data_IF_429090539163
#
_entry.id   IF_429090539163
#
_cell.length_a   1.000
_cell.length_b   1.000
_cell.length_c   1.000
_cell.angle_alpha   90.00
_cell.angle_beta   90.00
_cell.angle_gamma   90.00
#
_symmetry.space_group_name_H-M   'P 1'
#
loop_
_entity.id
_entity.type
_entity.pdbx_description
1 polymer ?
#
# COMPACT_ATOMS: atom_id res chain seq x y z
N UNK A 1 31.07 -1.74 -33.41
CA UNK A 1 31.00 -2.85 -32.72
C UNK A 1 29.72 -3.44 -32.97
N UNK A 2 29.15 -4.37 -33.65
CA UNK A 2 27.71 -4.52 -33.63
C UNK A 2 28.00 -6.43 -32.38
N UNK A 3 26.93 -6.30 -31.53
CA UNK A 3 27.14 -7.19 -30.75
C UNK A 3 26.04 -8.17 -31.02
N UNK A 4 26.33 -9.44 -30.77
CA UNK A 4 25.87 -10.82 -31.16
C UNK A 4 24.14 -10.89 -31.30
N UNK A 5 24.01 -9.98 -30.44
CA UNK A 5 22.50 -9.63 -29.75
C UNK A 5 21.81 -8.50 -30.80
N UNK A 6 22.67 -8.09 -31.52
CA UNK A 6 22.09 -7.33 -32.33
C UNK A 6 21.67 -8.24 -33.32
N UNK A 7 21.78 -8.94 -33.67
CA UNK A 7 21.71 -9.95 -35.26
C UNK A 7 20.62 -11.18 -34.70
N UNK A 8 19.95 -10.97 -33.74
CA UNK A 8 18.90 -12.29 -33.39
C UNK A 8 17.19 -11.48 -34.06
N UNK A 9 16.98 -12.13 -34.63
CA UNK A 9 15.47 -11.63 -35.04
C UNK A 9 14.59 -11.13 -34.29
N UNK A 10 14.55 -10.02 -34.58
CA UNK A 10 13.46 -9.46 -33.65
C UNK A 10 11.88 -10.32 -33.31
N UNK A 11 11.65 -11.12 -32.18
CA UNK A 11 10.34 -11.83 -32.64
C UNK A 11 9.40 -11.09 -33.30
N UNK A 12 8.27 -11.72 -34.43
CA UNK A 12 6.93 -10.84 -34.56
C UNK A 12 6.36 -10.72 -33.70
N UNK A 13 6.44 -11.12 -32.64
CA UNK A 13 5.14 -11.08 -31.37
C UNK A 13 5.12 -9.78 -30.48
N UNK A 14 6.92 -9.01 -31.00
CA UNK A 14 7.07 -7.83 -30.19
C UNK A 14 6.50 -6.62 -30.44
N UNK A 15 5.94 -6.76 -31.50
CA UNK A 15 4.71 -5.64 -32.42
C UNK A 15 3.55 -5.48 -31.46
N UNK A 16 2.90 -6.77 -31.48
CA UNK A 16 1.57 -6.78 -30.79
C UNK A 16 1.64 -6.61 -29.27
N UNK A 17 2.70 -7.14 -28.87
CA UNK A 17 2.70 -6.52 -27.26
C UNK A 17 2.51 -5.30 -26.96
N UNK A 18 3.51 -4.45 -27.88
CA UNK A 18 3.62 -3.19 -27.78
C UNK A 18 2.46 -2.14 -28.03
N UNK A 19 1.63 -2.86 -28.99
CA UNK A 19 0.23 -2.46 -29.13
C UNK A 19 -0.64 -2.46 -27.97
N UNK A 20 -0.88 -3.61 -27.38
CA UNK A 20 -1.44 -4.21 -26.14
C UNK A 20 -0.96 -3.08 -25.16
N UNK A 21 0.38 -2.73 -24.68
CA UNK A 21 1.13 -2.06 -23.66
C UNK A 21 0.38 -0.96 -24.01
N UNK A 22 0.40 -0.03 -24.70
CA UNK A 22 0.18 1.02 -25.09
C UNK A 22 -1.60 1.38 -24.88
N UNK A 23 -2.58 0.23 -25.02
CA UNK A 23 -3.63 0.63 -24.28
C UNK A 23 -3.71 0.38 -23.22
N UNK A 24 -3.19 -0.18 -22.10
CA UNK A 24 -3.10 -0.71 -20.75
C UNK A 24 -3.25 0.69 -20.40
N UNK A 25 -3.62 1.18 -19.30
CA UNK A 25 -4.09 2.50 -18.39
C UNK A 25 -2.96 2.36 -17.25
N UNK A 26 -2.29 1.22 -17.19
CA UNK A 26 -1.35 0.75 -15.88
C UNK A 26 0.50 0.90 -17.24
N UNK A 27 0.14 1.53 -18.04
CA UNK A 27 1.72 1.72 -18.88
C UNK A 27 2.02 2.92 -19.34
N UNK A 28 3.26 3.35 -19.17
CA UNK A 28 4.13 4.31 -20.13
C UNK A 28 4.00 4.22 -21.06
N UNK A 29 3.43 3.73 -22.18
CA UNK A 29 3.86 3.49 -23.68
C UNK A 29 3.08 4.56 -24.03
N UNK A 30 3.16 5.76 -24.49
CA UNK A 30 2.37 6.71 -25.26
C UNK A 30 1.70 6.76 -26.47
N UNK A 31 0.22 6.34 -26.36
CA UNK A 31 -0.41 6.36 -27.81
C UNK A 31 -0.21 7.42 -28.97
N UNK A 32 0.35 8.33 -28.06
CA UNK A 32 1.05 9.33 -29.18
C UNK A 32 2.43 9.36 -30.36
N UNK A 33 2.26 8.17 -29.49
CA UNK A 33 4.01 7.57 -30.04
C UNK A 33 3.76 6.41 -31.46
N UNK A 34 2.26 5.77 -31.27
CA UNK A 34 2.44 5.19 -31.72
C UNK A 34 2.19 5.48 -33.99
N UNK A 35 2.31 4.36 -34.63
CA UNK A 35 1.85 4.98 -36.25
C UNK A 35 0.63 5.22 -36.32
N UNK A 36 0.06 5.81 -36.96
CA UNK A 36 -1.45 6.21 -38.10
C UNK A 36 -2.29 5.30 -38.39
N UNK A 37 -1.25 4.05 -38.89
CA UNK A 37 -1.85 3.50 -39.53
C UNK A 37 -0.46 1.47 -39.43
N UNK A 38 -1.91 0.73 -39.16
CA UNK A 38 -0.81 -0.56 -38.65
C UNK A 38 -0.48 -1.65 -39.72
N UNK A 39 0.87 -1.24 -40.33
CA UNK A 39 1.52 -2.42 -41.14
C UNK A 39 2.72 -3.19 -40.21
N UNK A 40 2.61 -4.05 -40.79
CA UNK A 40 4.01 -5.21 -40.42
C UNK A 40 4.93 -4.52 -39.98
N UNK A 41 5.96 -4.32 -38.93
CA UNK A 41 7.06 -3.97 -38.51
C UNK A 41 7.09 -1.81 -38.76
N UNK A 42 5.75 -1.50 -38.59
CA UNK A 42 5.17 -0.25 -38.52
C UNK A 42 5.61 0.35 -37.06
N UNK A 43 5.39 -0.13 -36.18
CA UNK A 43 5.51 -0.10 -34.58
C UNK A 43 7.23 0.29 -34.35
N UNK A 44 7.88 -0.88 -35.09
CA UNK A 44 9.37 -0.58 -34.77
C UNK A 44 9.99 0.30 -35.13
N UNK A 45 9.69 0.39 -35.92
CA UNK A 45 10.09 1.59 -37.31
C UNK A 45 9.64 2.76 -36.33
N UNK A 46 9.13 3.30 -36.12
CA UNK A 46 8.30 4.39 -35.69
C UNK A 46 8.92 4.35 -33.59
N UNK A 47 9.31 3.54 -33.56
CA UNK A 47 10.10 2.86 -32.29
C UNK A 47 11.45 3.68 -32.92
N UNK A 48 11.97 3.29 -33.54
CA UNK A 48 13.73 2.99 -33.90
C UNK A 48 14.13 5.02 -33.86
N UNK A 49 13.04 4.94 -35.25
CA UNK A 49 12.89 6.82 -35.11
C UNK A 49 11.96 7.34 -34.08
N UNK A 50 11.85 7.48 -33.29
CA UNK A 50 11.81 8.25 -32.08
C UNK A 50 13.33 8.17 -31.08
N UNK A 51 13.46 6.97 -30.93
CA UNK A 51 14.88 6.63 -30.38
C UNK A 51 15.95 7.35 -31.20
N UNK A 52 16.37 6.99 -32.33
CA UNK A 52 16.82 7.83 -33.17
C UNK A 52 17.08 9.78 -33.19
N UNK A 53 15.70 9.99 -33.11
CA UNK A 53 15.01 11.22 -32.87
C UNK A 53 15.80 11.92 -31.61
N UNK A 54 15.83 10.90 -30.19
CA UNK A 54 16.29 11.15 -29.08
C UNK A 54 17.87 11.26 -28.83
N UNK A 55 18.03 10.53 -30.00
CA UNK A 55 19.89 10.60 -29.83
C UNK A 55 20.87 11.21 -30.61
N UNK A 56 19.68 11.83 -31.70
CA UNK A 56 20.36 12.77 -32.46
C UNK A 56 20.25 14.28 -32.16
N UNK A 57 18.90 14.78 -31.40
CA UNK A 57 18.67 15.47 -30.69
C UNK A 57 19.43 15.83 -29.52
N UNK A 58 20.59 16.38 -29.82
CA UNK A 58 21.19 17.20 -29.05
C UNK A 58 20.30 18.66 -28.49
N UNK A 59 19.50 18.60 -27.75
CA UNK A 59 18.47 19.55 -27.02
C UNK A 59 18.46 21.06 -27.82
N UNK A 60 18.14 21.40 -29.16
CA UNK A 60 18.29 22.86 -29.57
C UNK A 60 17.84 23.51 -28.32
N UNK A 61 18.60 24.64 -27.57
CA UNK A 61 18.35 24.88 -26.50
C UNK A 61 17.10 25.97 -26.89
N UNK A 62 16.24 25.55 -25.78
CA UNK A 62 14.56 26.19 -25.64
C UNK A 62 14.51 27.33 -25.93
N UNK A 63 13.88 28.01 -27.18
CA UNK A 63 13.89 29.48 -27.60
C UNK A 63 13.41 29.94 -26.21
N UNK A 64 14.41 31.11 -26.03
CA UNK A 64 13.52 31.62 -24.64
C UNK A 64 12.27 32.41 -25.12
N UNK A 65 11.18 32.06 -24.00
CA UNK A 65 10.25 33.08 -23.83
C UNK A 65 10.04 34.35 -24.62
N UNK A 66 9.93 34.80 -25.42
CA UNK A 66 9.92 36.44 -25.51
C UNK A 66 9.17 37.16 -24.53
N UNK A 67 9.62 37.65 -23.55
CA UNK A 67 8.36 38.32 -22.70
C UNK A 67 8.02 39.23 -23.60
N UNK A 68 6.67 39.38 -23.86
CA UNK A 68 6.16 40.13 -25.18
C UNK A 68 6.09 41.56 -24.15
N UNK A 69 6.88 42.55 -23.96
CA UNK A 69 7.21 43.78 -23.09
C UNK A 69 5.70 44.96 -23.85
N UNK A 70 5.21 45.10 -23.02
CA UNK A 70 3.70 45.57 -22.76
C UNK A 70 3.31 47.22 -23.32
N UNK A 71 3.93 46.94 -25.01
CA UNK A 71 4.12 48.06 -25.73
C UNK A 71 2.27 48.04 -26.28
N UNK A 72 1.25 49.05 -25.32
CA UNK A 72 -0.10 49.36 -25.92
C UNK A 72 -1.28 48.34 -26.24
N UNK A 73 -0.78 46.97 -25.74
CA UNK A 73 -2.16 45.92 -25.95
C UNK A 73 -2.88 45.44 -24.83
N UNK A 74 -2.04 45.88 -23.55
CA UNK A 74 -2.93 45.74 -22.17
C UNK A 74 -3.64 47.47 -22.08
N UNK A 75 -4.59 47.70 -21.32
CA UNK A 75 -4.79 49.09 -20.67
C UNK A 75 -4.63 48.47 -19.20
N UNK A 76 -3.68 49.30 -18.66
CA UNK A 76 -3.33 49.20 -17.30
C UNK A 76 -4.83 49.18 -16.24
N UNK A 77 -5.64 47.74 -16.15
CA UNK A 77 -6.06 47.71 -14.59
C UNK A 77 -5.38 48.18 -13.65
N UNK A 78 -6.52 48.91 -12.96
CA UNK A 78 -6.27 49.12 -11.58
C UNK A 78 -6.57 48.00 -10.59
N UNK A 79 -5.47 47.20 -10.20
CA UNK A 79 -5.28 46.42 -9.49
C UNK A 79 -6.29 46.10 -8.26
N UNK A 80 -7.33 45.57 -8.12
CA UNK A 80 -8.33 45.79 -6.92
C UNK A 80 -7.87 44.39 -6.38
N UNK A 81 -7.50 44.67 -5.30
CA UNK A 81 -7.23 43.19 -4.44
C UNK A 81 -8.05 42.17 -4.19
N UNK A 82 -8.27 41.00 -4.44
CA UNK A 82 -8.88 39.97 -4.41
C UNK A 82 -9.21 39.85 -3.11
N UNK A 83 -10.19 38.82 -2.60
CA UNK A 83 -10.54 38.52 -1.04
C UNK A 83 -9.36 37.44 -1.12
N UNK A 84 -8.67 36.88 -1.64
CA UNK A 84 -7.39 36.11 -1.57
C UNK A 84 -6.28 36.91 -1.11
N UNK A 85 -5.98 37.70 -2.02
CA UNK A 85 -4.75 38.85 -1.66
C UNK A 85 -4.74 39.64 0.22
N UNK A 86 -5.73 39.67 0.31
CA UNK A 86 -6.55 40.06 2.12
C UNK A 86 -6.06 38.94 2.51
N UNK A 87 -6.53 37.82 2.33
CA UNK A 87 -5.86 37.03 3.28
C UNK A 87 -4.34 36.35 3.40
N UNK A 88 -3.83 36.61 2.02
CA UNK A 88 -2.35 36.57 1.96
C UNK A 88 -1.63 37.25 2.76
N UNK A 89 -1.99 38.44 3.11
CA UNK A 89 -1.18 40.06 3.63
C UNK A 89 -1.54 39.68 5.22
N UNK A 90 -2.85 39.30 5.46
CA UNK A 90 -3.04 38.76 7.16
C UNK A 90 -2.09 37.17 7.33
N UNK A 91 -1.83 36.45 6.70
CA UNK A 91 -0.93 35.09 6.96
C UNK A 91 0.88 36.09 7.00
N UNK A 92 1.18 36.75 5.98
CA UNK A 92 2.20 37.34 5.83
C UNK A 92 2.70 38.45 7.28
N UNK A 93 1.39 39.15 7.72
CA UNK A 93 1.50 39.83 9.18
C UNK A 93 1.42 39.09 9.80
N UNK A 94 0.75 37.90 10.47
CA UNK A 94 0.70 36.93 11.37
C UNK A 94 1.96 36.42 11.53
N UNK A 95 2.41 35.94 10.49
CA UNK A 95 4.09 35.54 10.03
C UNK A 95 4.76 36.20 11.21
N UNK A 96 5.20 37.48 10.52
CA UNK A 96 6.14 38.92 11.26
C UNK A 96 5.52 38.88 12.61
N UNK A 97 4.56 38.92 12.82
CA UNK A 97 4.47 39.39 14.36
C UNK A 97 5.11 37.95 15.23
N UNK A 98 4.50 36.53 14.58
CA UNK A 98 5.41 35.50 15.44
C UNK A 98 6.89 35.35 15.60
N UNK A 99 7.36 35.64 14.86
CA UNK A 99 8.71 36.08 14.36
C UNK A 99 9.30 37.13 15.26
N UNK A 100 8.55 38.09 15.34
CA UNK A 100 8.64 39.26 16.30
C UNK A 100 8.59 38.74 17.78
N UNK A 101 7.81 37.96 18.01
CA UNK A 101 7.53 37.41 19.39
C UNK A 101 8.47 36.12 19.68
N UNK A 102 8.67 35.41 18.91
CA UNK A 102 9.90 34.57 18.98
C UNK A 102 11.23 35.63 19.53
N UNK A 103 11.35 36.57 18.66
CA UNK A 103 12.63 37.50 19.12
C UNK A 103 12.58 38.05 20.06
N UNK A 104 11.44 38.28 20.76
CA UNK A 104 11.56 38.97 21.89
C UNK A 104 11.58 37.72 23.24
N UNK A 105 11.11 36.45 23.22
CA UNK A 105 11.39 35.47 24.17
C UNK A 105 12.35 35.05 24.30
N UNK A 106 12.96 34.68 23.07
CA UNK A 106 14.44 33.70 22.91
C UNK A 106 15.39 34.85 21.75
N UNK A 107 16.52 35.09 21.81
CA UNK A 107 17.41 35.45 21.05
C UNK A 107 18.21 34.78 19.82
N UNK A 108 17.83 33.83 20.25
CA UNK A 108 18.23 32.42 19.19
C UNK A 108 17.04 31.44 18.63
N UNK A 109 17.04 31.26 17.91
CA UNK A 109 15.65 30.19 17.39
C UNK A 109 15.70 28.88 18.05
N UNK A 110 14.50 28.59 19.08
CA UNK A 110 14.26 27.51 19.51
C UNK A 110 14.58 26.14 18.14
N UNK A 111 15.71 25.40 18.66
CA UNK A 111 16.59 23.90 18.19
C UNK A 111 16.10 22.67 19.19
N UNK A 112 15.35 21.86 18.53
CA UNK A 112 14.69 20.72 19.45
C UNK A 112 15.84 20.36 19.31
N UNK A 113 16.38 19.17 20.59
CA UNK A 113 17.33 18.67 21.01
C UNK A 113 17.68 17.09 20.31
N UNK A 114 16.47 16.70 19.37
CA UNK A 114 16.40 15.60 18.67
C UNK A 114 17.34 15.88 17.57
N UNK A 115 17.05 17.08 17.05
CA UNK A 115 17.65 17.53 15.34
C UNK A 115 18.84 17.55 15.02
N UNK A 116 19.82 17.73 15.86
CA UNK A 116 21.31 17.45 15.86
C UNK A 116 22.04 16.26 15.88
N UNK A 117 22.04 15.30 14.23
CA UNK A 117 22.56 14.44 13.94
C UNK A 117 23.99 14.59 14.16
N UNK A 118 25.13 14.70 14.84
CA UNK A 118 26.63 14.72 14.23
C UNK A 118 26.99 13.80 13.21
N UNK A 119 27.42 14.24 11.99
CA UNK A 119 27.46 13.15 11.40
C UNK A 119 29.56 12.60 11.55
N UNK A 120 29.04 11.37 11.46
CA UNK A 120 30.08 10.23 12.16
C UNK A 120 31.68 10.54 11.74
N UNK A 121 32.20 11.40 10.58
CA UNK A 121 33.40 11.81 10.53
C UNK A 121 33.22 13.54 11.27
N UNK A 122 32.23 13.99 11.97
CA UNK A 122 32.39 14.99 12.52
C UNK A 122 33.22 14.71 14.03
N UNK A 123 34.22 15.72 14.32
CA UNK A 123 34.96 15.35 15.46
C UNK A 123 34.13 16.81 16.50
N UNK A 124 33.26 16.85 17.47
CA UNK A 124 32.88 17.37 18.27
C UNK A 124 33.64 18.63 19.42
N UNK A 125 35.22 17.64 19.09
CA UNK A 125 36.25 18.24 20.02
C UNK A 125 37.06 19.44 19.92
N UNK A 126 37.01 19.68 17.79
CA UNK A 126 37.94 21.15 17.84
C UNK A 126 37.26 22.35 17.82
N UNK A 127 36.57 22.29 18.02
CA UNK A 127 35.63 24.04 18.03
C UNK A 127 34.31 24.01 18.66
N UNK A 128 34.75 24.84 19.55
CA UNK A 128 33.19 24.70 20.59
C UNK A 128 32.33 25.64 20.02
N UNK A 129 32.73 26.44 19.46
CA UNK A 129 32.04 28.15 19.23
C UNK A 129 31.56 27.62 17.54
N UNK A 130 32.05 26.78 16.72
CA UNK A 130 31.78 26.33 15.44
C UNK A 130 30.36 26.07 15.25
N UNK A 131 29.38 26.12 15.30
CA UNK A 131 27.97 26.33 15.01
C UNK A 131 27.91 26.39 13.02
N UNK A 132 27.73 25.07 12.77
CA UNK A 132 27.47 25.00 11.19
C UNK A 132 26.27 25.74 10.73
N UNK A 133 26.50 26.58 9.51
CA UNK A 133 25.11 26.97 9.13
C UNK A 133 24.30 25.86 8.91
N UNK A 134 22.78 25.55 9.12
CA UNK A 134 21.80 24.55 8.63
C UNK A 134 21.91 24.28 7.68
N UNK A 135 22.20 23.41 7.36
CA UNK A 135 21.52 22.88 5.71
C UNK A 135 20.62 21.79 5.97
N UNK A 136 19.40 22.48 6.13
CA UNK A 136 17.96 21.45 5.30
C UNK A 136 18.14 20.45 4.85
N UNK A 137 18.41 19.48 5.35
CA UNK A 137 18.33 18.09 4.53
C UNK A 137 17.13 18.16 3.51
N UNK A 138 17.66 18.35 2.00
CA UNK A 138 16.34 18.79 0.63
C UNK A 138 15.31 17.10 1.06
N UNK A 139 15.89 16.02 1.27
CA UNK A 139 15.84 14.98 0.94
C UNK A 139 14.67 14.37 2.41
N UNK A 140 15.03 14.79 3.76
CA UNK A 140 14.29 14.71 4.78
C UNK A 140 12.86 15.14 4.87
N UNK A 141 13.03 16.71 3.61
CA UNK A 141 11.21 17.46 4.15
C UNK A 141 10.51 16.41 3.08
N UNK A 142 11.23 16.13 1.93
CA UNK A 142 10.42 15.13 0.72
C UNK A 142 10.28 13.95 1.35
N UNK A 143 10.62 12.92 2.26
CA UNK A 143 10.17 11.65 2.68
C UNK A 143 9.19 12.29 3.60
N UNK A 144 9.49 13.10 4.68
CA UNK A 144 8.56 13.56 5.25
C UNK A 144 6.93 13.95 4.97
N UNK A 145 7.01 14.54 3.77
CA UNK A 145 5.60 14.88 2.85
C UNK A 145 5.27 13.93 2.22
N UNK A 146 5.80 13.28 1.81
CA UNK A 146 5.79 11.66 1.53
C UNK A 146 4.60 10.70 2.41
N UNK A 147 5.07 10.67 3.70
CA UNK A 147 4.88 10.01 4.68
C UNK A 147 3.47 10.98 5.21
N UNK A 148 3.54 12.36 5.01
CA UNK A 148 2.25 12.67 5.29
C UNK A 148 0.63 12.60 4.16
N UNK A 149 1.62 12.58 3.17
CA UNK A 149 0.61 12.25 1.89
C UNK A 149 -0.17 10.94 2.45
N UNK A 150 0.62 9.90 2.39
CA UNK A 150 0.40 8.69 2.57
C UNK A 150 -1.13 8.53 4.32
N UNK A 151 -0.35 8.95 5.09
CA UNK A 151 -1.35 9.41 6.09
C UNK A 151 -2.68 9.98 5.76
N UNK A 152 -2.62 11.05 5.33
CA UNK A 152 -3.84 11.57 5.04
C UNK A 152 -4.39 11.14 4.11
N UNK A 153 -3.93 10.28 2.97
CA UNK A 153 -4.65 9.21 2.15
C UNK A 153 -5.41 8.14 2.94
N UNK A 154 -4.79 7.46 4.23
CA UNK A 154 -4.72 5.93 4.92
C UNK A 154 -6.24 7.00 5.51
N UNK A 155 -6.20 7.90 6.23
CA UNK A 155 -7.21 8.32 7.23
C UNK A 155 -8.48 9.19 6.60
N UNK A 156 -8.53 8.86 5.21
CA UNK A 156 -9.66 9.59 4.29
C UNK A 156 -10.44 8.31 4.22
N UNK A 157 -9.88 6.83 4.46
CA UNK A 157 -10.45 6.11 4.42
C UNK A 157 -11.02 5.73 5.55
N UNK A 158 -12.41 6.04 5.58
CA UNK A 158 -13.14 5.79 7.14
C UNK A 158 -14.06 4.42 6.94
N UNK A 159 -13.50 3.42 6.08
CA UNK A 159 -14.24 2.06 5.61
C UNK A 159 -13.04 1.20 5.29
N UNK A 160 -13.05 0.21 5.31
CA UNK A 160 -11.78 -0.70 4.61
C UNK A 160 -12.35 -0.56 3.05
N UNK A 161 -11.39 -1.33 2.36
CA UNK A 161 -11.57 -1.55 1.26
C UNK A 161 -12.60 -2.18 0.53
N UNK A 162 -13.45 -1.06 -0.45
CA UNK A 162 -14.36 -1.11 -0.80
C UNK A 162 -14.86 -2.90 -1.76
N UNK A 163 -15.05 -3.33 -1.02
CA UNK A 163 -15.42 -5.07 -1.90
C UNK A 163 -16.60 -5.20 -2.36
N UNK A 164 -16.49 -5.09 -3.80
CA UNK A 164 -17.43 -5.42 -4.84
C UNK A 164 -18.39 -6.59 -4.10
N UNK A 165 -19.53 -6.60 -4.02
CA UNK A 165 -20.50 -7.36 -4.25
C UNK A 165 -20.21 -8.88 -4.88
N UNK A 166 -19.91 -9.94 -4.16
CA UNK A 166 -19.39 -11.17 -5.19
C UNK A 166 -17.86 -11.47 -4.47
N UNK A 167 -17.29 -10.83 -4.71
CA UNK A 167 -15.57 -11.37 -3.41
C UNK A 167 -15.90 -10.89 -2.36
N UNK A 168 -16.50 -10.70 -1.51
CA UNK A 168 -16.54 -10.46 -0.29
C UNK A 168 -17.04 -11.45 0.29
N UNK A 169 -15.66 -12.08 1.34
CA UNK A 169 -16.19 -13.51 1.74
C UNK A 169 -17.16 -13.47 2.30
N UNK A 170 -18.36 -14.54 1.59
CA UNK A 170 -19.48 -14.36 1.83
C UNK A 170 -19.62 -14.80 3.69
N UNK A 171 -20.30 -13.16 3.88
CA UNK A 171 -21.14 -13.45 5.29
C UNK A 171 -20.78 -14.24 6.56
N UNK A 172 -19.63 -14.44 6.41
CA UNK A 172 -18.84 -15.21 7.72
C UNK A 172 -18.96 -13.88 8.73
N UNK A 173 -19.48 -13.44 9.72
CA UNK A 173 -19.63 -12.84 10.84
C UNK A 173 -18.48 -13.37 11.56
N UNK A 174 -17.20 -12.66 11.60
CA UNK A 174 -15.69 -13.15 12.63
C UNK A 174 -16.74 -13.42 13.70
N UNK A 175 -16.65 -14.70 14.09
CA UNK A 175 -17.04 -15.13 15.37
C UNK A 175 -16.99 -14.79 16.31
N UNK A 176 -17.71 -13.75 17.10
CA UNK A 176 -17.94 -12.84 18.36
C UNK A 176 -18.31 -13.84 19.75
N UNK A 177 -17.49 -13.47 20.41
CA UNK A 177 -17.84 -14.27 21.48
C UNK A 177 -19.51 -14.70 22.23
N UNK A 178 -20.90 -13.57 21.54
CA UNK A 178 -21.78 -14.44 21.52
C UNK A 178 -22.45 -15.54 21.18
N UNK A 179 -21.62 -15.75 19.73
CA UNK A 179 -21.86 -16.94 19.16
C UNK A 179 -21.00 -18.17 19.49
N UNK A 180 -20.07 -17.85 20.41
CA UNK A 180 -19.31 -19.22 21.30
C UNK A 180 -20.17 -20.44 21.74
N UNK A 181 -21.57 -19.95 22.77
CA UNK A 181 -22.21 -21.38 23.04
C UNK A 181 -23.08 -21.92 21.34
N UNK A 182 -23.29 -21.30 20.57
CA UNK A 182 -23.65 -22.19 19.13
C UNK A 182 -23.15 -22.69 18.47
N UNK A 183 -21.81 -22.19 18.71
CA UNK A 183 -20.41 -23.00 17.86
C UNK A 183 -20.11 -24.61 18.76
N UNK A 184 -20.32 -24.03 20.11
CA UNK A 184 -19.96 -25.10 20.92
C UNK A 184 -21.04 -25.99 20.77
N UNK A 185 -22.89 -25.62 20.86
CA UNK A 185 -23.63 -26.74 20.71
C UNK A 185 -23.42 -27.64 19.06
N UNK A 186 -23.09 -26.84 18.25
CA UNK A 186 -22.99 -27.22 17.05
C UNK A 186 -21.55 -28.61 16.55
N UNK A 187 -20.32 -28.18 17.26
CA UNK A 187 -19.30 -29.13 17.31
C UNK A 187 -20.43 -29.89 18.66
N UNK A 188 -20.44 -30.10 19.40
CA UNK A 188 -21.65 -31.03 20.45
C UNK A 188 -22.60 -32.24 19.60
N UNK A 189 -23.01 -31.38 18.59
CA UNK A 189 -24.56 -32.31 17.51
C UNK A 189 -23.57 -32.84 16.44
N UNK A 190 -22.63 -32.35 16.27
CA UNK A 190 -21.62 -33.32 14.86
C UNK A 190 -21.28 -34.30 15.74
N UNK A 191 -20.16 -34.62 16.83
CA UNK A 191 -19.31 -35.28 17.36
C UNK A 191 -20.14 -36.24 18.14
N UNK A 192 -21.62 -35.87 18.11
CA UNK A 192 -22.21 -36.70 18.37
C UNK A 192 -23.20 -37.71 17.55
N UNK A 193 -22.95 -37.20 16.11
CA UNK A 193 -23.76 -37.77 15.26
C UNK A 193 -22.48 -39.00 14.97
N UNK A 194 -21.25 -38.42 14.72
CA UNK A 194 -20.38 -39.52 14.37
C UNK A 194 -19.81 -39.88 15.28
N UNK A 195 -19.33 -39.56 16.51
CA UNK A 195 -18.77 -40.34 17.28
C UNK A 195 -19.94 -40.63 18.77
N UNK A 196 -20.82 -40.92 18.53
CA UNK A 196 -22.14 -41.22 19.75
C UNK A 196 -21.71 -42.50 20.33
N UNK A 197 -20.83 -43.50 20.19
CA UNK A 197 -20.30 -44.37 21.04
C UNK A 197 -19.51 -44.14 22.05
N UNK A 198 -18.40 -43.12 21.64
CA UNK A 198 -17.62 -42.64 22.59
C UNK A 198 -17.60 -41.42 23.45
N UNK A 199 -17.39 -41.72 24.63
CA UNK A 199 -17.16 -40.24 25.69
C UNK A 199 -16.46 -39.37 25.06
N UNK A 200 -16.85 -38.08 25.11
CA UNK A 200 -16.68 -36.84 24.70
C UNK A 200 -16.84 -35.74 25.86
N UNK A 201 -15.99 -34.97 25.73
CA UNK A 201 -16.77 -33.66 26.72
C UNK A 201 -15.98 -32.09 25.56
N UNK A 202 -16.56 -31.66 25.15
CA UNK A 202 -16.17 -30.16 24.49
C UNK A 202 -16.62 -29.02 25.83
N UNK A 203 -15.56 -28.40 26.00
CA UNK A 203 -15.45 -27.21 26.24
C UNK A 203 -14.33 -26.29 25.76
N UNK A 204 -15.06 -24.83 26.82
CA UNK A 204 -14.20 -23.42 26.43
C UNK A 204 -13.33 -23.17 27.39
N UNK A 205 -12.03 -22.73 27.11
CA UNK A 205 -11.10 -21.90 27.77
C UNK A 205 -11.07 -20.29 28.14
N UNK A 206 -10.90 -19.94 29.14
CA UNK A 206 -10.49 -18.49 29.55
C UNK A 206 -10.07 -17.43 28.45
N UNK A 207 -9.32 -18.01 27.36
CA UNK A 207 -9.55 -17.34 26.12
C UNK A 207 -10.07 -17.86 25.14
N UNK A 208 -11.27 -18.62 25.15
CA UNK A 208 -12.33 -18.47 24.30
C UNK A 208 -11.60 -19.56 23.25
N UNK A 209 -10.94 -20.81 23.37
CA UNK A 209 -10.41 -21.73 22.47
C UNK A 209 -11.23 -23.16 22.96
N UNK A 210 -11.94 -23.44 22.00
CA UNK A 210 -12.99 -24.61 21.92
C UNK A 210 -12.08 -25.71 21.92
N UNK A 211 -12.30 -27.00 23.35
CA UNK A 211 -11.21 -27.73 23.25
C UNK A 211 -12.53 -28.91 23.73
N UNK A 212 -12.00 -30.27 22.38
CA UNK A 212 -12.88 -31.73 22.72
C UNK A 212 -11.98 -32.72 23.13
N UNK A 213 -12.69 -33.07 24.34
CA UNK A 213 -11.81 -34.26 25.15
C UNK A 213 -12.38 -35.26 25.20
N UNK A 214 -11.48 -36.66 24.49
CA UNK A 214 -12.06 -37.86 23.94
C UNK A 214 -11.40 -39.06 25.16
N UNK A 215 -12.40 -39.92 25.66
CA UNK A 215 -11.75 -40.68 26.87
C UNK A 215 -11.20 -41.92 25.65
N UNK A 216 -9.86 -42.27 25.82
CA UNK A 216 -8.81 -42.98 24.64
C UNK A 216 -9.62 -44.08 25.10
N UNK A 217 -10.10 -44.92 25.93
CA UNK A 217 -10.27 -45.56 26.53
C UNK A 217 -11.97 -46.61 25.49
N UNK A 218 -12.45 -45.16 25.04
CA UNK A 218 -13.97 -45.89 24.69
C UNK A 218 -13.16 -45.46 22.70
N UNK A 219 -11.92 -45.09 22.44
CA UNK A 219 -11.77 -44.79 21.07
C UNK A 219 -10.63 -45.86 20.22
N UNK A 220 -11.38 -46.23 19.15
CA UNK A 220 -10.32 -47.29 18.58
C UNK A 220 -9.13 -47.42 18.65
N UNK A 221 -8.85 -46.14 17.47
CA UNK A 221 -7.39 -45.63 17.48
C UNK A 221 -7.45 -43.98 17.56
N UNK A 222 -6.94 -43.81 18.15
CA UNK A 222 -6.19 -42.05 18.53
C UNK A 222 -5.68 -41.94 17.24
N UNK A 223 -5.18 -42.37 15.96
CA UNK A 223 -4.78 -41.84 14.57
C UNK A 223 -5.53 -41.79 13.99
N UNK A 224 -7.09 -42.60 14.13
CA UNK A 224 -8.17 -42.29 13.82
C UNK A 224 -8.34 -40.89 14.03
N UNK A 225 -8.65 -41.13 15.21
CA UNK A 225 -9.59 -39.36 15.51
C UNK A 225 -8.80 -38.17 15.47
N UNK A 226 -7.00 -38.35 15.05
CA UNK A 226 -6.64 -37.26 14.95
C UNK A 226 -6.46 -36.98 13.37
N UNK A 227 -6.79 -38.00 12.81
CA UNK A 227 -7.12 -38.13 11.08
C UNK A 227 -8.27 -37.38 10.83
N UNK A 228 -9.41 -37.67 11.32
CA UNK A 228 -10.93 -37.07 11.21
C UNK A 228 -11.13 -35.32 11.40
N UNK A 229 -10.04 -35.13 13.15
CA UNK A 229 -10.21 -33.60 13.02
C UNK A 229 -9.41 -32.90 12.03
N UNK A 230 -8.40 -33.30 11.89
CA UNK A 230 -7.81 -32.68 10.43
C UNK A 230 -8.39 -32.54 9.06
N UNK A 231 -9.24 -33.64 8.50
CA UNK A 231 -10.33 -33.78 7.90
C UNK A 231 -11.44 -32.32 8.31
N UNK A 232 -11.95 -32.41 9.62
CA UNK A 232 -12.60 -31.34 9.55
C UNK A 232 -12.04 -29.93 9.99
N UNK A 233 -10.76 -29.61 9.94
CA UNK A 233 -10.16 -28.80 9.83
C UNK A 233 -9.86 -27.89 8.34
N UNK A 234 -9.49 -29.02 7.87
CA UNK A 234 -8.98 -29.30 6.27
C UNK A 234 -10.04 -29.01 5.19
N UNK A 235 -11.41 -29.19 5.51
CA UNK A 235 -12.42 -28.80 4.81
C UNK A 235 -12.62 -27.14 4.21
N UNK A 236 -11.54 -26.94 3.72
CA UNK A 236 -12.44 -25.53 2.90
C UNK A 236 -13.04 -25.99 1.91
N UNK A 237 -13.38 -27.04 0.99
CA UNK A 237 -14.13 -26.88 -0.19
C UNK A 237 -15.26 -26.76 0.16
N UNK A 238 -15.63 -25.55 -0.70
CA UNK A 238 -17.11 -25.41 -1.09
C UNK A 238 -18.28 -26.32 -1.59
N UNK A 239 -18.01 -28.06 -1.71
CA UNK A 239 -18.46 -28.81 -2.19
C UNK A 239 -19.54 -29.12 -1.84
N UNK A 240 -19.43 -29.44 -0.24
CA UNK A 240 -20.92 -30.24 0.43
C UNK A 240 -21.30 -29.45 1.48
N UNK A 241 -22.64 -29.12 1.30
CA UNK A 241 -23.45 -28.83 1.96
C UNK A 241 -23.95 -29.34 3.16
N UNK A 242 -23.34 -30.01 4.31
CA UNK A 242 -23.54 -30.52 5.58
C UNK A 242 -22.84 -30.03 6.26
N UNK A 243 -21.18 -30.21 6.26
CA UNK A 243 -20.99 -29.54 7.07
C UNK A 243 -19.96 -28.22 6.95
N UNK A 244 -20.60 -27.13 7.14
CA UNK A 244 -20.91 -26.23 6.72
C UNK A 244 -20.35 -24.92 8.11
N UNK A 245 -20.20 -25.52 9.08
CA UNK A 245 -20.44 -24.52 10.42
C UNK A 245 -18.79 -24.42 10.85
N UNK A 246 -17.73 -25.21 10.78
CA UNK A 246 -16.87 -24.31 10.86
C UNK A 246 -16.01 -23.62 10.10
N UNK A 247 -16.54 -23.84 8.56
CA UNK A 247 -15.66 -22.70 7.39
C UNK A 247 -16.96 -21.24 7.96
N UNK A 248 -18.15 -21.49 8.16
CA UNK A 248 -19.06 -20.36 8.20
C UNK A 248 -18.46 -19.39 9.83
N UNK A 249 -18.06 -20.25 10.55
CA UNK A 249 -17.16 -19.74 11.93
C UNK A 249 -15.85 -19.26 11.68
N UNK A 250 -15.35 -19.47 10.38
CA UNK A 250 -14.05 -19.40 10.24
C UNK A 250 -12.94 -19.85 11.51
N UNK A 251 -13.50 -21.08 11.62
CA UNK A 251 -12.42 -21.54 13.55
C UNK A 251 -10.75 -21.80 12.30
N UNK A 252 -10.44 -21.62 12.98
CA UNK A 252 -8.67 -22.25 13.10
C UNK A 252 -8.22 -23.31 13.96
N UNK A 253 -7.30 -23.81 13.60
CA UNK A 253 -6.62 -25.64 14.19
C UNK A 253 -5.87 -24.46 14.82
N UNK A 254 -5.49 -24.80 16.22
CA UNK A 254 -4.51 -24.21 16.89
C UNK A 254 -3.36 -25.54 17.25
N UNK A 255 -1.76 -25.22 16.43
CA UNK A 255 -1.20 -26.58 16.71
C UNK A 255 -0.56 -26.91 17.60
N UNK A 256 -0.29 -25.80 18.08
CA UNK A 256 0.71 -26.25 19.70
C UNK A 256 -0.48 -26.89 20.57
N UNK A 257 -1.42 -26.84 20.82
CA UNK A 257 -2.41 -27.60 21.78
C UNK A 257 -3.11 -29.04 20.99
N UNK A 258 -2.62 -28.95 19.95
CA UNK A 258 -3.54 -30.34 19.19
C UNK A 258 -2.89 -31.88 19.10
N UNK A 259 -3.94 -32.94 19.92
CA UNK A 259 -3.56 -34.29 20.07
C UNK A 259 -2.12 -34.42 21.14
N UNK A 260 -2.50 -33.14 21.98
CA UNK A 260 -2.27 -33.40 23.64
C UNK A 260 -2.99 -34.60 24.73
N UNK A 261 -2.01 -35.64 24.86
CA UNK A 261 -3.14 -36.52 26.22
C UNK A 261 -2.93 -35.92 27.14
#
# INVERSE_FOLDING_TARGET
AQTFASALPEYTSNESGRIRAAFNPHNYVSLAKLPHQFKPDTVNKARQETIHSNLVNEMPPKPARKTMNNHGLFHSYEYIPSKISLQEDLQRQERRVAEAKMYEVASQTFVPSSSTKTLKHENPWDNKEFKYPYMDDPYSAAEDQQRRMKWIAESRVLHGPFLLSGRANKGSAIATRKLLPDIVKQLHETLKEDWGTCNFSVMVDETDHIIARFELATVDSSMALMGYFNTLAMDNSQALASSRWYTRYQLRKVVEDWGRQ
#
